data_IF_564090159112
#
_entry.id   IF_564090159112
#
_cell.length_a   1.000
_cell.length_b   1.000
_cell.length_c   1.000
_cell.angle_alpha   90.00
_cell.angle_beta   90.00
_cell.angle_gamma   90.00
#
_symmetry.space_group_name_H-M   'P 1'
#
loop_
_entity.id
_entity.type
_entity.pdbx_description
1 polymer ?
#
# COMPACT_ATOMS: atom_id res chain seq x y z
N UNK A 1 12.22 -0.51 23.88
CA UNK A 1 10.74 -0.88 22.67
C UNK A 1 11.86 -0.94 21.06
N UNK A 2 11.64 -1.74 21.23
CA UNK A 2 12.14 -1.62 19.15
C UNK A 2 11.18 -1.19 18.62
N UNK A 3 11.49 0.09 17.43
CA UNK A 3 10.56 0.90 16.67
C UNK A 3 10.27 -0.08 15.92
N UNK A 4 9.28 -0.06 14.84
CA UNK A 4 9.15 -0.61 13.85
C UNK A 4 9.66 -0.08 12.77
N UNK A 5 10.28 -0.98 11.86
CA UNK A 5 11.07 -0.72 10.99
C UNK A 5 10.05 0.01 9.55
N UNK A 6 10.42 0.95 9.14
CA UNK A 6 9.70 1.53 7.90
C UNK A 6 10.24 0.59 6.63
N UNK A 7 9.43 0.16 6.00
CA UNK A 7 10.18 -0.55 4.98
C UNK A 7 9.13 0.00 3.61
N UNK A 8 9.56 0.89 2.41
CA UNK A 8 9.41 1.69 1.20
C UNK A 8 9.24 0.34 0.69
N UNK A 9 8.01 0.48 0.20
CA UNK A 9 7.42 -0.78 -1.26
C UNK A 9 7.04 -0.49 -2.52
N UNK A 10 7.61 -0.67 -3.64
CA UNK A 10 7.30 -0.29 -5.11
C UNK A 10 6.66 -1.39 -5.44
N UNK A 11 5.38 -1.40 -5.97
CA UNK A 11 4.69 -2.57 -7.30
C UNK A 11 4.87 -2.13 -7.91
N UNK A 12 6.42 -1.63 -8.48
CA UNK A 12 6.74 -1.69 -10.16
C UNK A 12 6.03 -1.40 -11.36
N UNK A 13 5.90 -2.31 -12.23
CA UNK A 13 5.22 -1.71 -13.65
C UNK A 13 3.47 -2.03 -13.26
N UNK A 14 3.21 -0.35 -13.14
CA UNK A 14 1.09 -0.30 -13.06
C UNK A 14 0.37 -1.37 -13.88
N UNK A 15 0.83 -1.56 -15.37
CA UNK A 15 0.14 -2.82 -16.16
C UNK A 15 0.42 -3.91 -15.56
N UNK A 16 1.77 -4.52 -15.00
CA UNK A 16 1.37 -5.64 -14.34
C UNK A 16 0.96 -6.05 -13.00
N UNK A 17 1.44 -7.36 -12.51
CA UNK A 17 0.61 -7.42 -11.39
C UNK A 17 1.46 -7.62 -9.98
N UNK A 18 1.63 -6.68 -10.06
CA UNK A 18 2.59 -6.29 -8.83
C UNK A 18 1.57 -5.40 -8.17
N UNK A 19 1.07 -4.12 -8.49
CA UNK A 19 0.04 -3.88 -7.84
C UNK A 19 -1.02 -4.19 -7.06
N UNK A 20 -2.13 -5.51 -7.71
CA UNK A 20 -2.60 -6.22 -7.37
C UNK A 20 -2.13 -7.30 -6.25
N UNK A 21 -0.68 -7.41 -6.32
CA UNK A 21 -0.19 -8.24 -5.31
C UNK A 21 -0.17 -7.17 -3.77
N UNK A 22 0.23 -5.90 -4.52
CA UNK A 22 0.03 -5.01 -3.25
C UNK A 22 -1.16 -4.96 -2.52
N UNK A 23 -2.33 -4.44 -2.99
CA UNK A 23 -3.52 -4.99 -2.27
C UNK A 23 -4.06 -5.88 -1.72
N UNK A 24 -3.32 -7.09 -2.15
CA UNK A 24 -3.96 -8.44 -1.62
C UNK A 24 -2.88 -7.90 -0.12
N UNK A 25 -1.57 -7.76 -0.15
CA UNK A 25 -0.97 -7.49 0.89
C UNK A 25 -1.69 -6.64 1.94
N UNK A 26 -2.68 -5.77 1.96
CA UNK A 26 -3.58 -4.47 2.87
C UNK A 26 -4.05 -5.56 4.21
N UNK A 27 -4.60 -7.08 3.75
CA UNK A 27 -5.40 -7.92 4.53
C UNK A 27 -4.10 -8.50 5.58
N UNK A 28 -2.58 -8.34 5.42
CA UNK A 28 -1.55 -9.33 6.19
C UNK A 28 -1.07 -8.29 6.81
N UNK A 29 -0.86 -8.66 8.16
CA UNK A 29 -0.23 -8.39 9.37
C UNK A 29 0.94 -8.43 9.00
N UNK A 30 2.01 -7.00 9.02
CA UNK A 30 3.41 -7.15 8.62
C UNK A 30 4.13 -6.69 10.19
N UNK A 31 5.45 -7.06 10.58
CA UNK A 31 5.95 -6.38 11.53
C UNK A 31 6.93 -5.35 10.97
N UNK A 32 6.33 -4.71 10.30
CA UNK A 32 7.00 -3.10 9.68
C UNK A 32 5.95 -1.91 9.79
N UNK A 33 6.00 -1.23 9.33
CA UNK A 33 5.44 -0.41 8.78
C UNK A 33 5.48 -0.10 6.88
N UNK A 34 4.83 -0.26 6.34
CA UNK A 34 4.97 -0.51 4.78
C UNK A 34 4.35 0.86 3.89
N UNK A 35 5.01 1.33 3.22
CA UNK A 35 4.96 2.62 2.65
C UNK A 35 4.74 2.43 1.49
N UNK A 36 3.64 2.39 0.74
CA UNK A 36 3.36 1.75 -0.80
C UNK A 36 3.89 3.02 -1.74
N UNK A 37 4.90 3.58 -2.50
CA UNK A 37 5.54 4.25 -3.58
C UNK A 37 5.24 4.20 -4.62
N UNK A 38 3.65 4.27 -4.82
CA UNK A 38 2.58 4.25 -6.33
C UNK A 38 1.66 5.31 -6.57
N UNK A 39 1.19 4.82 -7.67
CA UNK A 39 0.16 5.93 -7.97
C UNK A 39 -1.20 5.40 -7.22
N UNK A 40 -2.22 6.10 -6.45
CA UNK A 40 -3.10 5.74 -5.42
C UNK A 40 -4.66 5.14 -6.36
N UNK A 41 -4.93 5.80 -7.58
CA UNK A 41 -5.97 5.89 -8.20
C UNK A 41 -5.79 4.55 -9.11
N UNK A 42 -4.37 4.32 -9.70
CA UNK A 42 -4.37 2.89 -9.99
C UNK A 42 -4.54 1.39 -9.05
N UNK A 43 -3.89 1.72 -7.51
CA UNK A 43 -4.43 1.11 -6.58
C UNK A 43 -5.98 0.96 -6.50
N UNK A 44 -6.56 1.98 -5.99
CA UNK A 44 -8.03 1.93 -6.03
C UNK A 44 -8.84 1.12 -7.37
N UNK A 45 -8.72 1.16 -8.30
CA UNK A 45 -8.96 0.67 -9.54
C UNK A 45 -8.48 -1.12 -9.46
N UNK A 46 -7.58 -1.34 -8.95
CA UNK A 46 -7.14 -2.67 -8.96
C UNK A 46 -7.43 -3.41 -7.76
N UNK A 47 -8.05 -2.64 -6.46
CA UNK A 47 -9.07 -2.90 -5.79
C UNK A 47 -10.50 -2.98 -6.17
N UNK A 48 -11.00 -2.49 -6.78
CA UNK A 48 -12.34 -2.49 -7.35
C UNK A 48 -12.35 -3.66 -8.39
N UNK A 49 -11.29 -3.68 -9.25
CA UNK A 49 -11.34 -5.00 -10.23
C UNK A 49 -11.29 -6.52 -9.30
N UNK A 50 -10.56 -6.42 -8.09
CA UNK A 50 -9.93 -7.61 -7.65
C UNK A 50 -11.55 -7.93 -6.23
N UNK A 51 -12.60 -6.89 -6.51
CA UNK A 51 -13.05 -7.01 -5.53
C UNK A 51 -12.77 -7.23 -3.63
N UNK A 52 -11.32 -6.54 -3.57
CA UNK A 52 -11.20 -6.29 -2.10
C UNK A 52 -11.43 -5.24 -1.58
N UNK A 53 -11.67 -4.80 -0.46
CA UNK A 53 -12.25 -3.43 0.41
C UNK A 53 -10.55 -3.06 0.66
N UNK A 54 -9.91 -1.14 0.09
CA UNK A 54 -9.08 -1.16 0.35
C UNK A 54 -9.35 0.59 0.72
N UNK A 55 -8.31 0.87 1.85
CA UNK A 55 -8.39 2.48 2.59
C UNK A 55 -7.21 2.48 1.88
N UNK A 56 -6.89 3.51 1.49
CA UNK A 56 -5.36 4.26 0.72
C UNK A 56 -5.40 5.42 1.94
N UNK A 57 -4.46 5.51 3.01
CA UNK A 57 -4.39 6.23 3.49
C UNK A 57 -3.07 7.14 3.39
N UNK A 58 -2.72 8.48 2.95
CA UNK A 58 -1.61 9.34 2.70
C UNK A 58 -0.71 9.34 4.14
N UNK A 59 0.47 8.88 3.34
CA UNK A 59 1.75 8.75 4.24
C UNK A 59 1.99 9.77 4.69
N UNK A 60 2.66 10.02 5.81
CA UNK A 60 2.77 11.54 6.78
C UNK A 60 3.61 11.06 7.72
N UNK A 61 4.42 9.88 7.68
CA UNK A 61 5.35 9.97 8.56
C UNK A 61 5.05 8.90 10.10
N UNK A 62 3.95 8.09 9.88
CA UNK A 62 2.91 7.59 11.09
C UNK A 62 4.00 6.83 11.40
N UNK A 63 4.27 6.22 12.76
CA UNK A 63 5.13 5.70 13.45
C UNK A 63 4.53 3.91 13.70
N UNK A 64 3.09 3.70 13.21
CA UNK A 64 2.53 2.43 13.85
C UNK A 64 2.08 1.85 12.44
N UNK A 65 1.57 0.57 12.64
CA UNK A 65 1.09 -0.16 11.33
C UNK A 65 -0.01 0.45 10.09
N UNK A 66 -0.37 0.16 9.69
CA UNK A 66 -1.42 0.42 9.30
C UNK A 66 -2.48 -0.31 9.54
N UNK A 67 -3.94 0.01 9.73
CA UNK A 67 -5.03 -0.94 9.96
C UNK A 67 -4.81 -1.98 9.27
N UNK A 68 -5.68 -3.02 9.63
CA UNK A 68 -5.90 -4.31 8.40
C UNK A 68 -6.98 -3.64 7.51
N UNK A 69 -6.89 -3.71 6.40
CA UNK A 69 -7.37 -3.49 4.97
C UNK A 69 -7.09 -1.70 4.13
N UNK A 70 -5.64 -1.26 5.32
CA UNK A 70 -5.37 -0.19 4.56
C UNK A 70 -4.32 -0.40 4.40
N UNK A 71 -3.73 0.42 3.72
CA UNK A 71 -2.08 0.86 3.03
C UNK A 71 -1.75 2.26 3.12
N UNK A 72 -0.42 2.30 3.59
CA UNK A 72 -0.06 4.15 3.65
C UNK A 72 0.58 4.36 2.19
N UNK A 73 0.61 5.23 1.88
CA UNK A 73 0.38 5.64 -0.10
C UNK A 73 1.09 6.83 0.23
N UNK A 74 2.35 6.88 -0.09
CA UNK A 74 3.10 8.08 -1.11
C UNK A 74 2.77 7.87 -2.33
N UNK A 75 1.81 9.00 -2.25
CA UNK A 75 1.39 9.32 -4.17
C UNK A 75 2.46 9.76 -4.97
N UNK A 76 2.44 8.44 -6.02
CA UNK A 76 3.43 8.93 -7.16
C UNK A 76 2.25 8.84 -8.47
N UNK A 77 2.20 9.71 -9.45
CA UNK A 77 1.24 9.50 -10.26
C UNK A 77 1.89 8.55 -11.61
N UNK A 78 1.26 7.69 -11.88
CA UNK A 78 1.27 7.45 -13.10
C UNK A 78 1.46 7.92 -14.47
N UNK A 79 2.52 7.89 -15.66
CA UNK A 79 2.18 8.63 -16.93
C UNK A 79 1.30 8.18 -17.69
#
# INVERSE_FOLDING_TARGET
MNALSKIAVTPGEPAGIGPDLIVELAHHSWDAILVIYADQDMLAERAALLNIELALIPYTGQTTKAPMGSLYVHHIPCD
#
